data_IF_755995827323
#
_entry.id   IF_755995827323
#
_cell.length_a   1.000
_cell.length_b   1.000
_cell.length_c   1.000
_cell.angle_alpha   90.00
_cell.angle_beta   90.00
_cell.angle_gamma   90.00
#
_symmetry.space_group_name_H-M   'P 1'
#
loop_
_entity.id
_entity.type
_entity.pdbx_description
1 polymer ?
#
# COMPACT_ATOMS: atom_id res chain seq x y z
N UNK A 1 37.76 -29.91 35.45
CA UNK A 1 36.20 -30.42 35.61
C UNK A 1 35.72 -30.99 34.53
N UNK A 2 35.22 -31.89 34.00
CA UNK A 2 35.31 -32.08 32.57
C UNK A 2 33.32 -31.31 32.53
N UNK A 3 32.97 -30.94 31.89
CA UNK A 3 31.39 -30.58 31.56
C UNK A 3 30.61 -31.96 30.90
N UNK A 4 29.87 -32.63 31.88
CA UNK A 4 29.18 -33.56 31.47
C UNK A 4 27.91 -32.94 30.44
N UNK A 5 28.44 -33.17 29.32
CA UNK A 5 27.29 -32.61 27.79
C UNK A 5 26.21 -33.86 27.80
N UNK A 6 25.00 -33.03 28.81
CA UNK A 6 24.21 -33.86 28.60
C UNK A 6 23.38 -34.04 27.02
N UNK A 7 23.16 -35.73 26.95
CA UNK A 7 22.93 -35.98 25.14
C UNK A 7 21.09 -35.68 25.95
N UNK A 8 20.90 -34.28 25.84
CA UNK A 8 19.12 -33.87 25.69
C UNK A 8 18.91 -33.87 24.50
N UNK A 9 17.65 -34.38 23.59
CA UNK A 9 17.55 -34.54 22.28
C UNK A 9 17.34 -33.27 22.19
N UNK A 10 18.25 -32.76 20.69
CA UNK A 10 17.80 -31.50 20.69
C UNK A 10 16.20 -30.69 19.76
N UNK A 11 15.69 -31.24 19.63
CA UNK A 11 14.30 -31.38 19.18
C UNK A 11 13.28 -30.95 20.40
N UNK A 12 13.32 -31.75 21.77
CA UNK A 12 13.01 -31.40 23.31
C UNK A 12 13.59 -29.86 23.69
N UNK A 13 14.85 -29.56 23.51
CA UNK A 13 15.22 -28.38 24.35
C UNK A 13 14.55 -27.21 23.10
N UNK A 14 14.21 -27.64 22.11
CA UNK A 14 13.83 -26.65 20.88
C UNK A 14 12.46 -25.94 20.76
N UNK A 15 11.86 -27.55 21.61
CA UNK A 15 10.10 -27.67 21.69
C UNK A 15 9.94 -27.05 23.04
N UNK A 16 10.87 -27.14 24.28
CA UNK A 16 10.43 -25.80 24.97
C UNK A 16 10.24 -24.83 24.67
N UNK A 17 9.18 -23.60 25.71
CA UNK A 17 9.21 -22.64 25.43
C UNK A 17 10.19 -22.01 26.63
N UNK A 18 10.53 -20.75 25.43
CA UNK A 18 12.08 -20.04 25.81
C UNK A 18 12.19 -19.82 27.25
N UNK A 19 12.83 -19.61 28.08
CA UNK A 19 12.99 -19.56 29.36
C UNK A 19 12.46 -18.08 29.43
N UNK A 20 12.33 -16.99 30.34
CA UNK A 20 12.02 -15.97 30.39
C UNK A 20 13.41 -15.50 31.30
N UNK A 21 14.22 -14.43 30.55
CA UNK A 21 15.64 -14.18 31.57
C UNK A 21 15.44 -13.91 32.86
N UNK A 22 16.29 -14.09 33.91
CA UNK A 22 16.44 -13.51 35.38
C UNK A 22 16.74 -11.85 35.07
N UNK A 23 15.70 -11.45 35.72
CA UNK A 23 15.35 -9.72 35.32
C UNK A 23 14.56 -9.06 34.13
N UNK A 24 13.88 -10.24 33.21
CA UNK A 24 12.98 -9.68 32.27
C UNK A 24 11.89 -9.51 33.24
N UNK A 25 11.79 -8.10 33.07
CA UNK A 25 9.90 -7.55 33.00
C UNK A 25 9.09 -7.69 32.10
N UNK A 26 7.97 -8.05 31.97
CA UNK A 26 7.14 -8.20 31.02
C UNK A 26 6.90 -6.66 31.08
N UNK A 27 6.94 -5.77 30.02
CA UNK A 27 6.95 -4.43 29.73
C UNK A 27 5.63 -4.51 28.52
N UNK A 28 4.71 -4.90 28.86
CA UNK A 28 3.03 -5.41 27.98
C UNK A 28 2.31 -4.49 28.20
N UNK A 29 3.22 -3.29 28.64
CA UNK A 29 2.33 -1.99 28.75
C UNK A 29 2.50 -1.08 27.67
N UNK A 30 1.42 -0.57 26.72
CA UNK A 30 1.41 0.38 26.09
C UNK A 30 2.16 1.52 26.63
N UNK A 31 2.89 2.69 25.93
CA UNK A 31 3.77 3.81 26.28
C UNK A 31 2.74 4.78 26.88
N UNK A 32 0.99 4.40 26.59
CA UNK A 32 -0.42 5.15 27.00
C UNK A 32 -0.62 4.38 28.26
N UNK A 33 -0.51 3.52 29.06
CA UNK A 33 -0.97 3.39 30.27
C UNK A 33 -0.44 3.19 31.91
N UNK A 34 -0.39 4.74 32.02
CA UNK A 34 -0.26 4.77 33.49
C UNK A 34 -0.71 4.22 34.24
N UNK A 35 0.58 3.63 35.16
CA UNK A 35 0.00 4.74 36.70
C UNK A 35 0.72 4.14 37.89
N UNK A 36 1.81 5.33 38.18
CA UNK A 36 2.60 5.08 39.49
C UNK A 36 4.39 5.06 39.57
N UNK A 37 4.71 5.55 38.33
CA UNK A 37 6.14 5.70 38.35
C UNK A 37 6.22 7.82 38.42
N UNK A 38 5.87 8.09 39.55
CA UNK A 38 6.18 9.28 39.90
C UNK A 38 7.71 9.65 39.21
N UNK A 39 7.75 9.98 37.67
CA UNK A 39 9.25 10.71 37.21
C UNK A 39 9.43 11.93 37.83
N UNK A 40 10.60 11.86 38.62
CA UNK A 40 11.40 12.60 39.47
C UNK A 40 12.11 13.79 38.62
N UNK A 41 11.54 14.63 38.20
CA UNK A 41 11.87 15.65 37.39
C UNK A 41 12.87 16.68 37.95
N UNK A 42 13.41 16.22 38.98
CA UNK A 42 14.57 17.15 39.89
C UNK A 42 15.84 16.79 39.22
N UNK A 43 15.66 15.50 38.62
CA UNK A 43 16.92 14.79 38.33
C UNK A 43 17.35 15.15 36.86
N UNK A 44 18.46 16.05 36.71
CA UNK A 44 18.90 15.72 35.61
C UNK A 44 19.11 15.02 34.46
N UNK A 45 18.92 13.95 34.35
CA UNK A 45 19.41 12.47 33.92
C UNK A 45 18.13 11.86 33.39
N UNK A 46 17.39 13.19 32.91
CA UNK A 46 16.36 13.42 31.82
C UNK A 46 16.38 12.81 30.68
N UNK A 47 17.33 12.36 30.10
CA UNK A 47 17.73 12.16 28.89
C UNK A 47 17.71 10.34 28.55
N UNK A 48 16.87 9.48 28.33
CA UNK A 48 16.98 8.26 27.79
C UNK A 48 18.26 7.75 27.25
N UNK A 49 19.18 7.26 28.50
CA UNK A 49 20.49 6.80 27.36
C UNK A 49 19.77 5.45 26.93
N UNK A 50 20.11 5.35 25.51
CA UNK A 50 20.06 4.06 24.53
C UNK A 50 21.23 3.34 25.22
N UNK A 51 21.14 2.39 25.87
CA UNK A 51 22.24 1.49 26.26
C UNK A 51 21.53 -0.07 25.34
N UNK A 52 22.45 -0.12 24.69
CA UNK A 52 22.36 -1.14 23.55
C UNK A 52 22.93 -2.54 24.69
N UNK A 53 21.87 -3.36 24.33
CA UNK A 53 22.71 -4.73 25.00
C UNK A 53 23.71 -5.53 24.18
N UNK A 54 24.54 -6.00 24.95
CA UNK A 54 25.53 -7.41 24.51
C UNK A 54 25.42 -7.61 22.89
N UNK A 55 23.99 -8.21 22.92
CA UNK A 55 23.34 -8.89 21.98
C UNK A 55 23.07 -7.65 20.40
N UNK A 56 22.90 -7.02 20.89
CA UNK A 56 22.39 -5.48 19.92
C UNK A 56 23.71 -4.96 19.09
N UNK A 57 24.86 -4.07 20.17
CA UNK A 57 26.28 -4.28 19.86
C UNK A 57 27.29 -5.08 19.06
N UNK A 58 26.41 -6.81 19.43
CA UNK A 58 27.04 -7.52 18.28
C UNK A 58 26.69 -7.91 17.10
N UNK A 59 24.80 -7.47 16.74
CA UNK A 59 24.42 -7.39 15.72
C UNK A 59 24.54 -5.57 15.04
N UNK A 60 24.98 -4.67 15.64
CA UNK A 60 25.80 -3.47 14.79
C UNK A 60 26.59 -4.20 14.19
N UNK A 61 27.63 -5.31 14.61
CA UNK A 61 29.01 -5.52 13.98
C UNK A 61 28.46 -6.53 13.07
N UNK A 62 29.13 -6.13 11.19
CA UNK A 62 29.03 -6.65 10.12
C UNK A 62 29.53 -8.63 10.26
N UNK A 63 28.47 -9.17 9.92
CA UNK A 63 28.51 -10.86 10.10
C UNK A 63 30.39 -11.15 9.86
N UNK A 64 30.58 -11.73 10.53
CA UNK A 64 32.11 -12.53 10.09
C UNK A 64 32.01 -13.56 8.96
N UNK A 65 32.46 -13.52 8.21
CA UNK A 65 33.16 -14.52 7.07
C UNK A 65 33.70 -15.71 8.02
N UNK A 66 32.62 -16.92 7.75
CA UNK A 66 32.68 -18.24 8.06
C UNK A 66 34.63 -18.22 7.87
N UNK A 67 35.12 -19.19 8.94
CA UNK A 67 36.36 -19.08 8.95
C UNK A 67 36.85 -20.36 7.57
N UNK A 68 35.91 -21.35 6.84
CA UNK A 68 36.21 -21.86 5.75
C UNK A 68 35.36 -21.66 4.20
N UNK A 69 34.66 -19.83 4.58
CA UNK A 69 34.50 -19.84 3.31
C UNK A 69 35.86 -19.02 2.27
N UNK A 70 36.55 -19.89 1.47
CA UNK A 70 36.96 -19.45 0.28
C UNK A 70 36.20 -18.97 -0.39
N UNK A 71 36.76 -17.43 -0.72
CA UNK A 71 35.69 -16.84 -2.08
C UNK A 71 36.42 -17.37 -3.39
N UNK A 72 35.08 -18.32 -4.40
CA UNK A 72 35.31 -18.57 -5.03
C UNK A 72 35.23 -17.38 -6.35
N UNK A 73 35.18 -16.63 -5.81
CA UNK A 73 34.97 -15.17 -7.20
C UNK A 73 35.84 -14.19 -6.63
N UNK A 74 37.01 -14.56 -7.59
CA UNK A 74 37.84 -13.42 -8.09
C UNK A 74 36.76 -11.91 -8.21
N UNK A 75 37.65 -11.16 -7.33
CA UNK A 75 36.51 -9.99 -7.20
C UNK A 75 36.34 -9.54 -8.99
N UNK A 76 35.09 -8.45 -8.66
CA UNK A 76 34.34 -8.27 -10.22
C UNK A 76 35.73 -6.66 -11.02
N UNK A 77 36.72 -6.99 -10.31
CA UNK A 77 37.76 -6.55 -11.15
C UNK A 77 38.50 -7.41 -12.53
N UNK A 78 37.49 -6.89 -13.18
CA UNK A 78 38.03 -7.19 -14.56
C UNK A 78 39.23 -6.96 -14.83
N UNK A 79 40.06 -8.01 -15.40
CA UNK A 79 41.93 -7.74 -15.67
C UNK A 79 41.85 -6.86 -16.69
N UNK A 80 42.08 -5.90 -17.45
CA UNK A 80 42.33 -4.91 -17.90
C UNK A 80 43.92 -5.28 -18.68
N UNK A 81 43.65 -5.30 -19.95
CA UNK A 81 44.68 -5.14 -20.47
C UNK A 81 45.70 -4.06 -20.19
N UNK A 82 47.46 -4.30 -20.41
CA UNK A 82 48.22 -3.41 -20.40
C UNK A 82 47.85 -1.88 -21.24
N UNK A 83 47.63 -2.73 -22.79
CA UNK A 83 47.23 -1.27 -23.87
C UNK A 83 45.81 -0.45 -23.68
N UNK A 84 44.79 -1.10 -22.67
CA UNK A 84 43.89 -0.48 -22.41
C UNK A 84 44.23 0.12 -21.00
N UNK A 85 45.01 0.16 -19.95
CA UNK A 85 45.24 0.95 -18.98
C UNK A 85 46.40 1.88 -19.77
N UNK A 86 46.83 2.15 -21.08
CA UNK A 86 47.62 2.99 -21.28
C UNK A 86 47.43 3.19 -22.34
N UNK A 87 46.00 3.18 -22.64
CA UNK A 87 45.28 3.71 -24.10
C UNK A 87 44.67 5.35 -23.49
N UNK A 88 45.56 6.10 -24.65
CA UNK A 88 45.37 7.78 -24.32
C UNK A 88 44.02 7.70 -25.35
N UNK A 89 43.20 8.94 -24.83
CA UNK A 89 41.67 9.31 -25.30
C UNK A 89 42.05 10.16 -26.52
N UNK A 90 41.32 9.78 -27.73
CA UNK A 90 41.80 10.27 -28.97
C UNK A 90 41.20 11.89 -28.67
N UNK A 91 41.49 13.13 -29.08
CA UNK A 91 40.64 14.19 -29.62
C UNK A 91 39.46 14.53 -29.29
N UNK A 92 38.52 14.04 -30.04
CA UNK A 92 37.59 13.93 -30.03
C UNK A 92 37.33 12.89 -29.02
N UNK A 93 37.01 12.35 -27.95
CA UNK A 93 36.90 11.94 -26.84
C UNK A 93 37.02 12.93 -25.63
N UNK A 94 38.28 14.04 -25.83
CA UNK A 94 38.60 14.56 -24.94
C UNK A 94 37.42 15.88 -25.05
N UNK A 95 37.13 16.22 -26.49
CA UNK A 95 36.18 17.55 -26.86
C UNK A 95 34.58 16.82 -26.16
N UNK A 96 34.23 15.61 -26.32
CA UNK A 96 33.24 15.03 -25.74
C UNK A 96 32.83 14.56 -24.07
N UNK A 97 33.86 14.52 -23.64
CA UNK A 97 34.22 14.42 -22.45
C UNK A 97 34.22 15.63 -21.70
N UNK A 98 34.47 16.55 -22.35
CA UNK A 98 33.96 18.60 -21.90
C UNK A 98 32.26 18.53 -21.54
N UNK A 99 31.96 18.93 -20.14
CA UNK A 99 31.03 19.61 -19.89
C UNK A 99 30.03 20.22 -21.15
N UNK A 100 28.90 20.14 -21.96
CA UNK A 100 28.16 20.96 -22.53
C UNK A 100 28.19 22.51 -21.80
N UNK A 101 28.40 23.77 -21.90
CA UNK A 101 28.17 24.82 -21.50
C UNK A 101 27.09 25.42 -21.42
N UNK A 102 26.33 25.57 -20.29
CA UNK A 102 25.29 26.16 -20.02
C UNK A 102 24.33 27.40 -21.08
N UNK A 103 23.22 27.05 -21.86
CA UNK A 103 22.37 28.41 -21.99
C UNK A 103 22.29 29.78 -21.33
N UNK A 104 22.73 30.63 -22.39
CA UNK A 104 23.01 32.06 -21.85
C UNK A 104 21.60 32.53 -20.75
N UNK A 105 20.97 32.07 -21.22
CA UNK A 105 19.62 31.95 -20.33
C UNK A 105 19.43 31.24 -18.59
N UNK A 106 20.23 30.25 -18.37
CA UNK A 106 20.32 29.58 -17.74
C UNK A 106 20.76 29.91 -15.94
N UNK A 107 19.74 29.93 -15.20
CA UNK A 107 19.56 30.27 -13.82
C UNK A 107 19.51 29.21 -13.00
N UNK A 108 20.55 29.47 -11.96
CA UNK A 108 20.99 28.52 -10.86
C UNK A 108 19.80 28.27 -10.41
N UNK A 109 19.04 27.16 -9.77
CA UNK A 109 17.61 27.36 -9.18
C UNK A 109 18.15 27.99 -7.43
N UNK A 110 17.20 28.68 -6.90
CA UNK A 110 17.49 29.45 -5.84
C UNK A 110 17.62 28.76 -4.52
N UNK A 111 18.86 29.07 -3.87
CA UNK A 111 18.69 27.89 -2.49
C UNK A 111 17.00 27.74 -1.78
N UNK A 112 17.00 26.92 -1.41
CA UNK A 112 16.39 26.56 -0.35
C UNK A 112 15.80 27.26 0.98
N UNK A 113 17.09 27.62 1.56
CA UNK A 113 17.73 28.64 2.44
C UNK A 113 16.89 29.72 2.33
N UNK A 114 16.02 30.72 2.38
CA UNK A 114 16.32 32.21 2.59
C UNK A 114 17.00 33.14 3.55
N UNK A 115 18.01 33.19 2.76
CA UNK A 115 19.18 34.29 3.98
C UNK A 115 18.15 35.76 4.32
N UNK A 116 17.97 35.75 5.90
CA UNK A 116 17.14 36.94 6.29
C UNK A 116 17.67 37.72 6.70
N UNK A 117 17.73 39.08 6.28
CA UNK A 117 18.53 40.04 7.02
C UNK A 117 18.50 40.00 8.59
N UNK A 118 19.28 41.08 8.70
CA UNK A 118 19.53 41.04 10.34
C UNK A 118 18.78 41.79 10.68
N UNK A 119 17.71 42.96 10.06
CA UNK A 119 17.19 43.51 9.96
C UNK A 119 15.51 42.98 10.24
N UNK A 120 15.92 42.04 9.45
CA UNK A 120 13.69 41.21 9.38
C UNK A 120 13.70 40.55 10.72
N UNK A 121 14.90 39.70 10.93
CA UNK A 121 15.17 38.84 12.69
C UNK A 121 14.58 40.20 13.43
N UNK A 122 15.03 41.16 13.50
CA UNK A 122 14.67 41.86 14.47
C UNK A 122 13.62 42.78 14.88
N UNK A 123 12.25 42.54 13.95
CA UNK A 123 11.46 43.16 12.77
C UNK A 123 10.40 42.90 14.22
N UNK A 124 9.69 44.04 14.92
CA UNK A 124 8.45 43.28 15.79
C UNK A 124 7.06 43.40 14.90
N UNK A 125 6.20 42.48 15.23
CA UNK A 125 5.05 41.75 14.63
C UNK A 125 4.37 43.28 14.84
N UNK A 126 3.41 43.90 13.79
CA UNK A 126 2.09 44.99 14.57
C UNK A 126 1.40 44.69 15.65
N UNK A 127 0.46 45.54 15.65
CA UNK A 127 -0.25 45.11 16.45
C UNK A 127 -1.48 44.04 15.75
N UNK A 128 -1.77 44.75 14.85
CA UNK A 128 -3.05 43.53 14.03
C UNK A 128 -2.08 42.49 14.10
N UNK A 129 -0.72 42.06 13.84
CA UNK A 129 -0.49 40.75 13.40
C UNK A 129 -0.80 40.22 14.65
N UNK A 130 -0.07 40.27 15.58
CA UNK A 130 -0.17 39.84 16.95
C UNK A 130 -2.07 40.09 17.31
N UNK A 131 -2.80 40.56 17.27
CA UNK A 131 -3.82 40.02 17.10
C UNK A 131 -4.44 38.81 16.55
N UNK A 132 -4.02 39.14 15.28
CA UNK A 132 -4.55 37.83 14.17
C UNK A 132 -3.78 36.26 14.50
N UNK A 133 -2.65 36.35 15.37
CA UNK A 133 -1.68 35.34 15.80
C UNK A 133 -2.44 34.85 16.99
N UNK A 134 -3.29 35.55 17.91
CA UNK A 134 -4.23 34.76 19.31
C UNK A 134 -4.67 34.08 18.23
N UNK A 135 -5.06 32.83 19.08
CA UNK A 135 -5.90 31.66 18.67
C UNK A 135 -7.16 32.38 18.73
N UNK A 136 -8.05 31.56 17.85
CA UNK A 136 -9.81 32.07 17.62
C UNK A 136 -9.98 31.24 18.56
N UNK A 137 -10.44 31.87 20.16
CA UNK A 137 -11.11 31.18 20.91
C UNK A 137 -12.65 31.02 20.18
N UNK A 138 -12.96 29.31 20.13
CA UNK A 138 -14.35 29.39 19.32
C UNK A 138 -15.51 29.19 20.88
N UNK A 139 -16.23 29.94 20.75
CA UNK A 139 -17.17 29.69 21.85
C UNK A 139 -17.93 28.34 21.86
N UNK A 140 -18.00 27.54 22.83
CA UNK A 140 -18.51 26.03 23.01
C UNK A 140 -19.78 26.42 22.26
N UNK A 141 -19.97 25.26 21.37
CA UNK A 141 -21.65 25.08 20.54
C UNK A 141 -22.13 24.35 21.93
N UNK A 142 -23.42 25.15 21.07
CA UNK A 142 -24.63 24.63 21.87
C UNK A 142 -24.99 23.40 21.75
N UNK A 143 -24.15 22.43 21.78
CA UNK A 143 -24.56 20.70 21.53
C UNK A 143 -24.81 20.01 22.98
N UNK A 144 -26.03 19.79 23.13
CA UNK A 144 -26.55 18.96 23.74
C UNK A 144 -25.38 17.66 23.79
N UNK A 145 -24.93 17.44 25.82
CA UNK A 145 -23.60 16.40 25.55
C UNK A 145 -24.70 14.60 24.94
N UNK A 146 -26.00 14.69 25.40
CA UNK A 146 -26.63 13.33 24.79
C UNK A 146 -27.22 12.97 23.75
N UNK A 147 -27.21 13.99 22.88
CA UNK A 147 -27.72 14.04 21.39
C UNK A 147 -27.23 13.18 20.26
N UNK A 148 -26.40 12.30 20.76
CA UNK A 148 -25.76 11.53 19.55
C UNK A 148 -26.80 10.99 17.92
N UNK A 149 -28.34 11.65 18.17
CA UNK A 149 -29.10 11.35 17.11
C UNK A 149 -30.29 12.15 17.11
N UNK A 150 -30.28 13.18 18.11
CA UNK A 150 -31.97 13.66 17.84
C UNK A 150 -31.94 15.48 16.98
N UNK A 151 -32.33 14.81 15.70
CA UNK A 151 -32.82 15.33 14.61
C UNK A 151 -33.64 16.97 14.74
N UNK A 152 -34.64 16.29 15.41
CA UNK A 152 -35.73 17.06 15.93
C UNK A 152 -36.26 18.41 17.03
N UNK A 153 -34.95 18.65 17.50
CA UNK A 153 -34.59 19.55 18.83
C UNK A 153 -33.07 20.64 18.24
N UNK A 154 -32.79 20.14 17.34
CA UNK A 154 -31.85 21.91 16.64
C UNK A 154 -32.31 23.22 17.29
N UNK A 155 -31.84 23.91 18.06
CA UNK A 155 -32.15 25.51 18.75
C UNK A 155 -30.85 26.00 17.36
N UNK A 156 -31.61 26.36 16.28
CA UNK A 156 -30.79 27.14 15.67
C UNK A 156 -29.79 27.96 16.23
N UNK A 157 -28.48 28.17 16.10
CA UNK A 157 -27.50 29.09 16.59
C UNK A 157 -27.69 30.72 15.47
N UNK A 158 -28.67 30.77 15.02
CA UNK A 158 -28.65 32.07 14.37
C UNK A 158 -29.55 32.75 15.32
N UNK A 159 -29.03 34.07 15.54
CA UNK A 159 -29.26 34.78 16.35
C UNK A 159 -30.20 35.38 16.07
N UNK A 160 -31.31 36.03 16.90
CA UNK A 160 -33.22 36.44 16.30
C UNK A 160 -32.36 37.69 15.78
N UNK A 161 -31.77 38.94 15.81
CA UNK A 161 -30.97 39.21 14.69
C UNK A 161 -30.44 39.01 13.16
N UNK A 162 -29.90 37.87 13.49
CA UNK A 162 -30.10 37.54 11.91
C UNK A 162 -31.34 36.80 11.45
N UNK A 163 -32.14 36.42 12.17
CA UNK A 163 -33.48 35.90 11.57
C UNK A 163 -34.49 37.04 11.25
N UNK A 164 -34.22 38.53 11.69
CA UNK A 164 -35.13 39.56 11.21
C UNK A 164 -34.12 40.13 10.38
N UNK A 165 -33.05 39.93 10.36
CA UNK A 165 -31.88 40.58 9.07
C UNK A 165 -33.25 40.47 7.88
N UNK A 166 -33.08 41.56 6.92
CA UNK A 166 -33.67 41.95 5.95
C UNK A 166 -32.05 41.54 5.02
N UNK A 167 -31.98 40.56 3.67
CA UNK A 167 -31.37 40.71 3.04
C UNK A 167 -30.87 41.73 2.02
N UNK A 168 -29.63 42.16 2.00
CA UNK A 168 -29.38 43.47 0.54
C UNK A 168 -29.65 43.15 -0.47
N UNK A 169 -30.42 43.82 -1.51
CA UNK A 169 -30.90 43.69 -2.77
C UNK A 169 -30.17 42.87 -3.78
N UNK A 170 -28.88 43.16 -3.46
CA UNK A 170 -27.68 42.29 -3.92
C UNK A 170 -28.42 40.17 -3.67
N UNK A 171 -28.34 40.33 -2.74
CA UNK A 171 -27.95 39.06 -2.24
C UNK A 171 -29.69 38.23 -2.28
N UNK A 172 -31.05 39.39 -2.24
CA UNK A 172 -32.12 39.15 -3.29
C UNK A 172 -31.70 38.18 -4.42
N UNK A 173 -31.08 39.76 -5.60
CA UNK A 173 -31.40 38.99 -6.41
C UNK A 173 -30.27 37.61 -7.00
N UNK A 174 -29.36 37.22 -6.21
CA UNK A 174 -28.57 36.37 -6.40
C UNK A 174 -29.36 34.80 -5.54
N UNK A 175 -30.63 35.14 -4.97
CA UNK A 175 -31.02 33.92 -4.65
C UNK A 175 -32.19 33.94 -5.57
N UNK A 176 -32.48 34.65 -6.25
CA UNK A 176 -33.47 34.36 -7.48
C UNK A 176 -33.18 33.15 -8.26
N UNK A 177 -33.51 32.12 -8.73
CA UNK A 177 -32.95 30.42 -9.48
C UNK A 177 -32.55 31.34 -11.01
N UNK A 178 -31.59 30.53 -11.46
CA UNK A 178 -31.09 30.47 -13.30
C UNK A 178 -32.38 30.58 -13.23
N UNK A 179 -33.09 31.07 -14.64
CA UNK A 179 -34.00 30.64 -15.46
C UNK A 179 -33.17 29.79 -16.01
N UNK A 180 -34.29 28.24 -16.72
CA UNK A 180 -34.13 27.26 -17.43
C UNK A 180 -33.67 27.45 -18.89
N UNK A 181 -33.20 27.18 -19.63
CA UNK A 181 -32.56 27.55 -21.00
C UNK A 181 -34.18 27.15 -21.60
N UNK A 182 -34.74 27.68 -22.45
CA UNK A 182 -35.58 27.39 -23.47
C UNK A 182 -36.13 25.98 -24.28
N UNK A 183 -34.79 25.24 -23.95
CA UNK A 183 -35.20 23.63 -24.59
C UNK A 183 -34.90 23.06 -23.52
N UNK A 184 -34.41 23.59 -21.93
CA UNK A 184 -34.47 22.45 -21.01
C UNK A 184 -35.95 21.43 -21.02
N UNK A 185 -35.40 20.26 -20.81
CA UNK A 185 -36.64 18.75 -20.68
C UNK A 185 -36.14 18.54 -19.55
N UNK A 186 -37.20 18.55 -18.73
CA UNK A 186 -36.59 17.74 -17.37
C UNK A 186 -36.52 16.25 -17.47
N UNK A 187 -35.90 15.62 -16.55
CA UNK A 187 -35.40 14.57 -16.26
C UNK A 187 -36.58 13.50 -16.67
N UNK A 188 -36.42 12.37 -17.36
CA UNK A 188 -37.60 11.54 -17.32
C UNK A 188 -37.63 11.07 -15.80
N UNK A 189 -38.91 10.62 -15.22
CA UNK A 189 -38.83 10.30 -13.63
C UNK A 189 -38.21 9.03 -13.87
N UNK A 190 -37.40 7.99 -13.05
CA UNK A 190 -36.80 7.04 -12.41
C UNK A 190 -37.90 5.72 -12.55
N UNK A 191 -39.28 6.09 -12.19
CA UNK A 191 -40.38 5.39 -11.69
C UNK A 191 -40.11 5.04 -13.75
N UNK A 192 -40.72 4.20 -14.06
CA UNK A 192 -41.19 3.58 -15.61
C UNK A 192 -42.64 2.78 -14.98
N UNK A 193 -43.57 3.12 -14.88
CA UNK A 193 -44.64 2.03 -14.87
C UNK A 193 -45.12 0.52 -15.51
N UNK A 194 -44.50 -0.28 -14.33
CA UNK A 194 -44.81 -1.26 -15.25
C UNK A 194 -46.30 -1.71 -15.54
N UNK A 195 -46.06 -2.51 -16.75
CA UNK A 195 -47.39 -2.87 -17.20
C UNK A 195 -48.27 -3.64 -16.35
N UNK A 196 -49.70 -3.64 -16.43
CA UNK A 196 -50.48 -4.56 -15.88
C UNK A 196 -50.26 -6.03 -16.15
N UNK A 197 -50.00 -6.42 -17.23
CA UNK A 197 -49.92 -8.01 -17.72
C UNK A 197 -47.95 -7.99 -17.38
N UNK A 198 -47.44 -7.04 -16.98
CA UNK A 198 -46.40 -7.26 -15.93
C UNK A 198 -46.34 -7.69 -14.94
N UNK A 199 -47.48 -7.03 -14.15
CA UNK A 199 -47.48 -7.24 -12.74
C UNK A 199 -48.05 -8.73 -12.60
N UNK A 200 -49.04 -9.18 -13.91
CA UNK A 200 -50.10 -9.97 -13.18
C UNK A 200 -49.01 -11.54 -14.23
N UNK A 201 -48.05 -11.68 -14.93
CA UNK A 201 -47.79 -12.51 -15.45
C UNK A 201 -47.16 -13.57 -14.42
N UNK A 202 -47.60 -14.72 -14.46
CA UNK A 202 -47.49 -15.81 -13.78
C UNK A 202 -45.94 -16.43 -14.44
N UNK A 203 -44.79 -16.61 -13.73
CA UNK A 203 -43.74 -17.10 -14.22
C UNK A 203 -43.70 -18.42 -14.31
N UNK A 204 -43.01 -19.29 -15.74
CA UNK A 204 -42.47 -20.26 -16.04
C UNK A 204 -42.55 -21.15 -14.86
N UNK A 205 -42.86 -22.72 -15.58
CA UNK A 205 -42.29 -23.67 -14.17
C UNK A 205 -41.00 -24.22 -14.02
N UNK A 206 -40.42 -23.19 -15.45
CA UNK A 206 -38.54 -24.29 -15.41
C UNK A 206 -38.48 -22.82 -13.75
N UNK A 207 -38.92 -21.90 -14.44
CA UNK A 207 -38.29 -20.25 -13.32
C UNK A 207 -38.88 -20.47 -11.97
N UNK A 208 -40.10 -21.26 -11.32
CA UNK A 208 -40.79 -21.47 -10.59
C UNK A 208 -39.89 -22.85 -9.66
N UNK A 209 -39.29 -23.61 -10.18
CA UNK A 209 -38.27 -24.90 -10.22
C UNK A 209 -36.67 -24.02 -9.90
N UNK A 210 -36.25 -23.49 -10.56
CA UNK A 210 -35.36 -22.64 -10.11
C UNK A 210 -35.32 -21.77 -8.69
N UNK A 211 -36.47 -20.88 -8.61
CA UNK A 211 -36.51 -20.02 -7.39
C UNK A 211 -36.81 -20.99 -6.17
N UNK A 212 -36.86 -22.44 -6.73
CA UNK A 212 -36.84 -23.26 -4.95
C UNK A 212 -35.14 -23.17 -4.97
N UNK A 213 -34.99 -23.15 -3.25
CA UNK A 213 -33.61 -23.20 -3.01
C UNK A 213 -33.13 -24.56 -3.22
N UNK A 214 -31.59 -24.33 -3.45
CA UNK A 214 -30.96 -25.22 -3.65
C UNK A 214 -30.92 -26.79 -2.37
N UNK A 215 -31.75 -27.53 -2.24
CA UNK A 215 -31.36 -28.49 -1.47
C UNK A 215 -29.42 -28.54 -1.34
N UNK A 216 -29.17 -27.94 -0.50
CA UNK A 216 -26.98 -28.27 -0.05
C UNK A 216 -27.61 -30.10 0.59
N UNK A 217 -27.11 -30.93 0.11
CA UNK A 217 -26.98 -32.29 0.53
C UNK A 217 -25.32 -31.98 0.80
N UNK A 218 -25.12 -31.53 2.05
CA UNK A 218 -23.54 -31.49 2.08
C UNK A 218 -23.19 -33.06 2.39
N UNK A 219 -22.87 -33.35 1.02
CA UNK A 219 -22.36 -34.67 1.17
C UNK A 219 -20.76 -33.87 1.57
N UNK A 220 -19.78 -34.41 2.83
CA UNK A 220 -18.95 -34.12 3.22
C UNK A 220 -17.94 -34.31 1.68
N UNK A 221 -17.33 -33.31 1.11
CA UNK A 221 -16.35 -33.50 -0.46
C UNK A 221 -15.47 -34.36 0.27
N UNK A 222 -15.68 -35.67 0.41
CA UNK A 222 -14.22 -36.58 0.62
C UNK A 222 -14.86 -37.86 -0.79
N UNK A 223 -14.99 -37.65 -2.09
CA UNK A 223 -14.84 -38.47 -2.67
C UNK A 223 -13.68 -39.00 -3.10
N UNK A 224 -13.94 -40.55 -2.24
CA UNK A 224 -12.69 -41.33 -2.10
C UNK A 224 -12.27 -41.92 -3.19
N UNK A 225 -12.52 -41.59 -4.27
CA UNK A 225 -11.94 -42.00 -5.68
C UNK A 225 -11.68 -41.41 -6.74
N UNK A 226 -11.43 -39.77 -6.18
CA UNK A 226 -10.95 -38.43 -6.73
C UNK A 226 -9.94 -39.04 -7.87
N UNK A 227 -9.03 -39.80 -7.84
CA UNK A 227 -8.09 -40.39 -8.33
C UNK A 227 -8.24 -41.39 -9.43
N UNK A 228 -9.42 -41.71 -9.74
CA UNK A 228 -9.43 -43.09 -10.31
C UNK A 228 -10.58 -42.24 -11.67
N UNK A 229 -9.74 -41.60 -12.55
CA UNK A 229 -10.54 -42.08 -14.09
C UNK A 229 -11.86 -42.92 -14.08
N UNK A 230 -12.77 -41.67 -14.55
CA UNK A 230 -14.08 -42.70 -15.10
C UNK A 230 -13.95 -43.71 -15.92
N UNK A 231 -14.38 -45.00 -15.76
CA UNK A 231 -14.54 -46.02 -16.80
C UNK A 231 -14.54 -45.49 -17.79
N UNK A 232 -15.75 -44.73 -18.09
CA UNK A 232 -16.11 -44.38 -19.78
C UNK A 232 -15.08 -43.41 -20.46
N UNK A 233 -14.63 -42.47 -19.51
CA UNK A 233 -13.35 -41.90 -20.32
C UNK A 233 -11.93 -42.70 -20.78
N UNK A 234 -11.96 -43.78 -20.04
CA UNK A 234 -10.95 -45.03 -20.50
C UNK A 234 -11.54 -45.39 -21.61
N UNK A 235 -12.44 -45.56 -22.19
CA UNK A 235 -13.12 -46.38 -23.11
C UNK A 235 -13.50 -45.27 -24.54
N UNK A 236 -13.39 -44.06 -23.80
CA UNK A 236 -13.99 -42.67 -24.98
C UNK A 236 -13.17 -42.76 -25.95
N UNK A 237 -13.08 -42.57 -27.31
CA UNK A 237 -13.03 -42.46 -28.14
C UNK A 237 -12.62 -41.25 -28.80
N UNK A 238 -11.75 -40.42 -29.23
CA UNK A 238 -11.06 -39.19 -29.51
C UNK A 238 -12.30 -38.62 -30.58
N UNK A 239 -12.81 -37.25 -30.73
CA UNK A 239 -13.63 -37.42 -31.78
C UNK A 239 -13.05 -36.72 -32.84
N UNK A 240 -13.03 -37.15 -34.20
CA UNK A 240 -12.15 -36.74 -34.90
C UNK A 240 -11.53 -35.32 -35.16
N UNK A 241 -12.58 -34.04 -34.79
CA UNK A 241 -12.14 -32.92 -35.11
C UNK A 241 -10.73 -32.77 -34.10
N UNK A 242 -10.70 -33.40 -32.59
CA UNK A 242 -9.35 -33.58 -31.83
C UNK A 242 -8.36 -34.40 -32.52
N UNK A 243 -8.82 -35.34 -32.86
CA UNK A 243 -7.34 -36.09 -33.82
C UNK A 243 -7.14 -35.19 -34.66
N UNK A 244 -7.28 -33.87 -36.05
CA UNK A 244 -7.22 -33.23 -36.66
C UNK A 244 -6.08 -32.25 -35.87
N UNK A 245 -6.30 -31.60 -34.57
CA UNK A 245 -5.72 -30.49 -33.96
C UNK A 245 -4.70 -31.37 -33.11
N UNK A 246 -4.66 -32.53 -32.74
CA UNK A 246 -3.84 -33.28 -32.25
C UNK A 246 -2.31 -33.58 -33.26
N UNK A 247 -2.15 -33.41 -34.91
CA UNK A 247 -1.12 -33.50 -35.59
C UNK A 247 -0.69 -31.80 -35.36
N UNK A 248 0.89 -32.10 -35.32
CA UNK A 248 1.72 -31.24 -35.45
C UNK A 248 0.94 -30.31 -36.58
N UNK A 249 1.64 -29.12 -36.03
CA UNK A 249 1.67 -28.12 -36.94
C UNK A 249 2.42 -28.25 -38.38
N UNK A 250 2.10 -27.96 -39.99
CA UNK A 250 3.11 -28.57 -40.43
C UNK A 250 4.43 -27.36 -40.65
N UNK A 251 4.55 -26.42 -40.22
CA UNK A 251 5.63 -25.32 -40.08
C UNK A 251 6.63 -26.09 -39.18
N UNK A 252 6.01 -26.43 -37.87
CA UNK A 252 6.91 -27.39 -36.93
C UNK A 252 7.41 -28.94 -37.60
N UNK A 253 7.06 -29.38 -38.36
CA UNK A 253 7.58 -30.66 -38.74
C UNK A 253 8.73 -30.68 -39.53
N UNK A 254 9.88 -31.11 -39.20
CA UNK A 254 11.38 -30.89 -39.64
C UNK A 254 11.53 -31.82 -40.49
N UNK A 255 11.27 -31.96 -42.00
CA UNK A 255 11.53 -33.06 -42.79
C UNK A 255 13.09 -33.61 -42.72
N UNK A 256 12.85 -34.54 -42.45
CA UNK A 256 14.53 -35.34 -42.40
C UNK A 256 15.24 -35.28 -43.76
N UNK A 257 16.21 -34.65 -44.06
CA UNK A 257 17.25 -34.55 -45.34
C UNK A 257 17.64 -36.03 -45.86
N UNK A 258 17.33 -36.72 -46.85
CA UNK A 258 17.71 -37.60 -47.19
C UNK A 258 19.17 -37.94 -47.24
N UNK A 259 20.03 -38.79 -46.88
CA UNK A 259 21.63 -39.03 -46.72
C UNK A 259 21.95 -39.20 -48.42
N UNK A 260 23.05 -38.18 -48.75
CA UNK A 260 23.00 -38.55 -49.96
C UNK A 260 24.57 -39.59 -49.72
N UNK A 261 24.03 -40.72 -50.28
CA UNK A 261 24.78 -41.36 -50.91
C UNK A 261 26.34 -41.09 -52.20
N UNK A 262 26.95 -41.28 -51.53
CA UNK A 262 27.92 -41.24 -52.71
C UNK A 262 28.61 -42.40 -53.37
N UNK A 263 27.80 -42.32 -54.75
CA UNK A 263 28.29 -43.44 -55.69
C UNK A 263 29.39 -43.61 -56.16
N UNK A 264 29.94 -44.83 -55.24
CA UNK A 264 31.59 -45.26 -55.92
C UNK A 264 31.71 -45.94 -57.52
#
# INVERSE_FOLDING_TARGET
MAAKCSNVNRLEVLARPKPIPDGFIDDRQSVYWDNQFTKDWTKSDLSTKFVLSDRLTRLTNPKLIHTDWKGDRNSPIWVISRGALNGKASNRLESLAEPKVHHKDFQIPKSVYTVISSTAKKALPSDRIQMLAKPKLSAELGIKPDSCWDYSEWHSDVSEAALKCEPSARVVQLAEPKKLYASYKECRSVIWDVSSGAKNALPTIRVQQLALPKKSQYKEDYDSDWDKVNPTALVAKVSPRIEELAQPLPRKSKRKSPKLTLKS
#
